data_IF_680529064680
#
_entry.id   IF_680529064680
#
_cell.length_a   1.000
_cell.length_b   1.000
_cell.length_c   1.000
_cell.angle_alpha   90.00
_cell.angle_beta   90.00
_cell.angle_gamma   90.00
#
_symmetry.space_group_name_H-M   'P 1'
#
loop_
_entity.id
_entity.type
_entity.pdbx_description
1 polymer ?
#
# COMPACT_ATOMS: atom_id res chain seq x y z
N UNK A 1 8.06 -7.03 3.34
CA UNK A 1 6.92 -6.45 4.38
C UNK A 1 6.97 -5.15 4.37
N UNK A 2 6.04 -4.28 4.90
CA UNK A 2 5.84 -2.97 4.64
C UNK A 2 5.15 -2.73 6.41
N UNK A 3 5.56 -1.44 7.11
CA UNK A 3 4.96 -1.38 8.53
C UNK A 3 5.21 0.76 8.11
N UNK A 4 3.58 0.42 8.67
CA UNK A 4 2.83 1.94 8.28
C UNK A 4 2.23 2.42 9.98
N UNK A 5 2.58 3.08 10.23
CA UNK A 5 1.96 3.80 11.52
C UNK A 5 1.91 5.24 11.42
N UNK A 6 0.61 5.52 11.33
CA UNK A 6 0.49 7.01 11.07
C UNK A 6 -0.57 7.53 12.77
N UNK A 7 -0.44 8.67 13.20
CA UNK A 7 -0.70 9.48 14.62
C UNK A 7 -1.45 10.73 13.93
N UNK A 8 -1.01 11.32 13.39
CA UNK A 8 -1.51 13.08 13.48
C UNK A 8 -1.94 12.72 12.00
N UNK A 9 -1.91 12.14 10.91
CA UNK A 9 -1.86 12.66 9.61
C UNK A 9 -2.41 11.37 8.42
N UNK A 10 -1.95 11.48 6.92
CA UNK A 10 -2.52 10.74 6.26
C UNK A 10 -1.29 10.12 5.54
N UNK A 11 -1.43 8.69 5.18
CA UNK A 11 -0.08 8.71 4.33
C UNK A 11 -0.53 6.87 2.96
N UNK A 12 -0.07 6.98 1.86
CA UNK A 12 -0.63 6.46 0.57
C UNK A 12 0.60 5.21 0.70
N UNK A 13 0.77 4.35 0.90
CA UNK A 13 1.01 3.12 0.23
C UNK A 13 0.57 2.90 -1.48
N UNK A 14 1.63 3.01 -2.28
CA UNK A 14 1.40 2.79 -3.83
C UNK A 14 2.45 1.78 -3.95
N UNK A 15 1.21 0.35 -4.51
CA UNK A 15 1.85 -0.54 -5.02
C UNK A 15 1.78 -0.81 -6.22
N UNK A 16 2.63 -1.76 -7.22
CA UNK A 16 2.19 -2.07 -8.65
C UNK A 16 0.70 -2.42 -8.27
N UNK A 17 0.07 -2.96 -9.80
CA UNK A 17 -1.17 -3.89 -10.01
C UNK A 17 -0.61 -4.94 -10.05
N UNK A 18 0.69 -5.47 -10.67
CA UNK A 18 0.48 -6.96 -10.41
C UNK A 18 0.97 -7.77 -9.42
N UNK A 19 1.50 -7.14 -8.01
CA UNK A 19 1.94 -7.47 -6.80
C UNK A 19 0.42 -8.39 -5.77
N UNK A 20 0.81 -9.32 -5.22
CA UNK A 20 0.22 -9.57 -4.34
C UNK A 20 0.09 -8.81 -3.30
N UNK A 21 -1.09 -8.40 -2.36
CA UNK A 21 -1.17 -7.58 -0.96
C UNK A 21 -2.18 -8.30 -0.22
N UNK A 22 -1.14 -8.70 1.14
CA UNK A 22 -1.71 -8.47 2.72
C UNK A 22 -1.93 -7.70 3.57
N UNK A 23 -3.28 -7.39 3.89
CA UNK A 23 -2.85 -6.26 4.85
C UNK A 23 -3.46 -6.13 6.27
N UNK A 24 -2.70 -6.45 7.38
CA UNK A 24 -2.99 -6.58 8.53
C UNK A 24 -2.68 -5.32 9.32
N UNK A 25 -3.50 -4.24 9.07
CA UNK A 25 -3.55 -3.15 9.58
C UNK A 25 -4.70 -3.36 10.38
N UNK A 26 -4.95 -1.84 11.93
CA UNK A 26 -5.69 -1.73 12.72
C UNK A 26 -5.98 -0.45 12.62
N UNK A 27 -7.32 0.81 12.56
CA UNK A 27 -7.55 1.84 12.49
C UNK A 27 -7.94 1.75 14.42
N UNK A 28 -7.21 2.70 14.94
CA UNK A 28 -8.09 3.03 16.55
C UNK A 28 -8.70 4.25 16.52
N UNK A 29 -7.97 4.91 15.65
CA UNK A 29 -8.75 6.11 15.33
C UNK A 29 -8.73 6.63 13.76
N UNK A 30 -9.81 7.10 12.85
CA UNK A 30 -9.40 7.39 11.45
C UNK A 30 -9.46 6.35 10.56
N UNK A 31 -8.53 5.83 10.32
CA UNK A 31 -9.18 4.88 8.66
C UNK A 31 -7.71 3.96 8.97
N UNK A 32 -7.81 2.63 8.26
CA UNK A 32 -6.75 1.99 7.73
C UNK A 32 -7.51 1.10 6.47
N UNK A 33 -6.84 1.44 5.39
CA UNK A 33 -7.71 0.68 4.70
C UNK A 33 -7.30 -0.81 4.28
N UNK A 34 -8.21 -1.30 3.96
CA UNK A 34 -8.41 -3.15 3.96
C UNK A 34 -8.48 -3.62 2.74
N UNK A 35 -9.34 -2.97 1.44
CA UNK A 35 -9.65 -3.02 0.43
C UNK A 35 -8.89 -2.40 -0.85
N UNK A 36 -8.14 -3.36 -1.15
CA UNK A 36 -6.98 -3.10 -2.22
C UNK A 36 -7.63 -3.52 -3.56
N UNK A 37 -8.11 -3.02 -4.50
CA UNK A 37 -8.98 -2.98 -5.66
C UNK A 37 -7.99 -3.69 -6.88
N UNK A 38 -8.27 -5.36 -7.47
CA UNK A 38 -8.04 -5.78 -7.67
C UNK A 38 -7.35 -7.16 -6.81
N UNK A 39 -6.77 -7.87 -8.18
CA UNK A 39 -6.10 -9.40 -8.08
C UNK A 39 -4.63 -9.50 -8.09
N UNK A 40 -3.56 -9.60 -7.53
CA UNK A 40 -2.42 -9.50 -8.08
C UNK A 40 -2.56 -10.81 -8.44
N UNK A 41 -1.03 -10.84 -9.72
CA UNK A 41 -0.39 -11.45 -10.50
C UNK A 41 -0.31 -13.42 -9.62
N UNK A 42 -0.66 -14.10 -10.79
CA UNK A 42 -0.39 -15.46 -10.36
C UNK A 42 1.03 -15.68 -10.21
N UNK A 43 1.96 -16.05 -9.19
CA UNK A 43 3.25 -15.82 -9.04
C UNK A 43 4.59 -14.47 -8.75
N UNK A 44 3.50 -13.45 -8.84
CA UNK A 44 3.86 -12.33 -8.39
C UNK A 44 4.08 -12.58 -6.87
N UNK A 45 5.00 -11.40 -6.74
CA UNK A 45 5.44 -11.14 -4.90
C UNK A 45 4.58 -10.60 -3.64
N UNK A 46 4.70 -11.36 -3.20
CA UNK A 46 3.10 -10.56 -1.96
C UNK A 46 3.81 -9.92 -1.21
N UNK A 47 3.37 -8.51 -0.69
CA UNK A 47 3.82 -7.97 -0.35
C UNK A 47 2.57 -7.79 1.05
N UNK A 48 3.25 -7.94 2.23
CA UNK A 48 2.45 -7.84 3.19
C UNK A 48 2.59 -6.22 4.05
N UNK A 49 1.45 -5.40 4.66
CA UNK A 49 1.56 -4.60 4.89
C UNK A 49 1.09 -4.22 6.17
N UNK A 50 1.21 -3.83 7.38
CA UNK A 50 0.81 -4.25 8.68
C UNK A 50 1.15 -2.37 9.20
N UNK A 51 0.74 -2.20 10.56
CA UNK A 51 0.66 -1.25 11.06
C UNK A 51 -0.84 -0.83 11.83
N UNK A 52 -0.68 0.32 12.35
CA UNK A 52 -2.28 1.19 12.94
C UNK A 52 -1.98 2.94 12.54
N UNK A 53 -3.26 3.01 12.65
CA UNK A 53 -3.62 4.75 13.03
C UNK A 53 -4.19 4.88 13.87
N UNK A 54 -3.97 5.99 14.79
CA UNK A 54 -4.32 6.60 15.78
C UNK A 54 -4.57 7.87 15.76
N UNK A 55 -5.78 8.56 14.73
CA UNK A 55 -5.73 9.87 14.46
C UNK A 55 -5.86 10.04 13.23
N UNK A 56 -5.26 8.81 12.19
CA UNK A 56 -5.17 9.36 10.62
C UNK A 56 -5.40 8.49 10.47
N UNK A 57 -5.10 8.30 8.53
CA UNK A 57 -5.06 7.49 7.80
C UNK A 57 -4.02 6.72 7.03
N UNK A 58 -4.45 5.70 7.00
CA UNK A 58 -3.39 4.84 6.17
C UNK A 58 -3.89 3.96 4.87
N UNK A 59 -3.83 4.99 3.82
CA UNK A 59 -4.43 4.31 2.45
C UNK A 59 -3.39 3.21 1.71
N UNK A 60 -4.01 2.43 0.80
CA UNK A 60 -3.25 1.56 0.10
C UNK A 60 -4.02 1.69 -1.35
N UNK A 61 -2.81 1.95 -2.03
CA UNK A 61 -3.51 1.98 -3.39
C UNK A 61 -2.45 1.60 -5.13
N UNK A 62 -3.35 0.85 -5.86
CA UNK A 62 -2.50 0.00 -6.93
C UNK A 62 -2.26 1.13 -7.28
N UNK A 63 -0.90 1.87 -7.94
CA UNK A 63 -0.69 2.56 -9.42
C UNK A 63 0.54 1.88 -10.62
N UNK A 64 0.56 2.46 -11.81
CA UNK A 64 1.17 1.77 -12.86
C UNK A 64 2.57 2.11 -12.44
N UNK A 65 3.32 1.53 -13.06
CA UNK A 65 5.05 2.08 -12.62
C UNK A 65 5.08 3.48 -13.46
N UNK A 66 5.74 4.33 -13.66
CA UNK A 66 5.65 5.34 -14.86
C UNK A 66 7.34 4.64 -15.12
N UNK A 67 6.92 4.30 -16.78
CA UNK A 67 8.17 4.09 -17.14
C UNK A 67 9.81 4.65 -17.11
N UNK A 68 10.64 3.98 -16.64
CA UNK A 68 11.88 4.84 -16.77
C UNK A 68 12.06 5.48 -18.05
N UNK A 69 11.94 6.62 -17.76
CA UNK A 69 12.75 7.43 -18.58
C UNK A 69 14.18 7.26 -19.05
N UNK A 70 14.37 6.21 -19.68
CA UNK A 70 15.59 6.50 -20.63
C UNK A 70 15.83 7.32 -21.29
N UNK A 71 16.55 8.84 -20.44
CA UNK A 71 17.59 9.02 -21.17
C UNK A 71 18.52 8.09 -21.95
N UNK A 72 18.23 8.21 -23.13
CA UNK A 72 19.18 7.80 -24.33
C UNK A 72 20.75 8.59 -24.06
N UNK A 73 22.10 7.95 -24.07
CA UNK A 73 23.16 8.66 -24.59
C UNK A 73 23.01 9.75 -25.23
#
# INVERSE_FOLDING_TARGET
EIRSYSIMGGQTILVPPEVNVDVRGVAVMGSFDHSVDGDGAPGAPLVRISGFSLWGSVGIKRKKRKPATGEPD
#
